data_IF_416550805925
#
_entry.id   IF_416550805925
#
_cell.length_a   1.000
_cell.length_b   1.000
_cell.length_c   1.000
_cell.angle_alpha   90.00
_cell.angle_beta   90.00
_cell.angle_gamma   90.00
#
_symmetry.space_group_name_H-M   'P 1'
#
loop_
_entity.id
_entity.type
_entity.pdbx_description
1 polymer ?
#
# COMPACT_ATOMS: atom_id res chain seq x y z
N UNK A 1 -11.90 6.88 12.38
CA UNK A 1 -11.89 6.36 10.80
C UNK A 1 -10.40 6.89 10.11
N UNK A 2 -9.59 5.54 9.89
CA UNK A 2 -8.80 6.37 9.00
C UNK A 2 -8.52 6.00 7.37
N UNK A 3 -7.96 6.89 6.57
CA UNK A 3 -8.32 6.79 5.12
C UNK A 3 -7.27 6.02 4.37
N UNK A 4 -7.44 4.97 3.88
CA UNK A 4 -6.12 4.66 2.85
C UNK A 4 -6.30 4.70 1.35
N UNK A 5 -5.46 4.83 0.53
CA UNK A 5 -5.75 4.51 -0.77
C UNK A 5 -5.43 2.89 -1.28
N UNK A 6 -6.04 1.90 -1.68
CA UNK A 6 -5.94 0.75 -1.60
C UNK A 6 -5.50 0.83 -3.41
N UNK A 7 -4.66 0.04 -3.97
CA UNK A 7 -4.46 -0.93 -5.07
C UNK A 7 -3.93 -2.35 -4.91
N UNK A 8 -4.56 -2.70 -6.07
CA UNK A 8 -4.10 -4.13 -6.03
C UNK A 8 -4.36 -4.95 -7.58
N UNK A 9 -4.19 -5.97 -8.20
CA UNK A 9 -4.13 -6.92 -9.00
C UNK A 9 -5.50 -7.59 -9.04
N UNK A 10 -6.55 -7.08 -9.74
CA UNK A 10 -7.44 -8.38 -9.63
C UNK A 10 -7.33 -8.84 -11.09
N UNK A 11 -7.03 -10.55 -10.33
CA UNK A 11 -6.85 -11.68 -11.52
C UNK A 11 -8.26 -11.95 -12.04
N UNK A 12 -9.37 -11.84 -11.58
CA UNK A 12 -10.41 -12.24 -12.63
C UNK A 12 -11.06 -11.41 -13.74
N UNK A 13 -10.73 -10.22 -13.69
CA UNK A 13 -10.79 -9.24 -14.75
C UNK A 13 -9.55 -9.00 -15.10
N UNK A 14 -8.22 -9.72 -14.76
CA UNK A 14 -6.99 -9.30 -15.09
C UNK A 14 -6.93 -7.69 -15.14
N UNK A 15 -6.84 -6.98 -14.08
CA UNK A 15 -6.71 -4.95 -14.42
C UNK A 15 -6.27 -4.60 -12.84
N UNK A 16 -5.17 -3.81 -12.78
CA UNK A 16 -5.19 -3.05 -11.70
C UNK A 16 -6.37 -2.44 -11.34
N UNK A 17 -6.47 -2.60 -10.00
CA UNK A 17 -8.04 -2.25 -9.08
C UNK A 17 -7.25 -0.92 -8.17
N UNK A 18 -8.42 -0.50 -7.95
CA UNK A 18 -7.60 0.95 -6.83
C UNK A 18 -9.25 1.69 -6.46
N UNK A 19 -8.91 1.90 -5.11
CA UNK A 19 -9.99 2.29 -4.10
C UNK A 19 -9.95 2.57 -2.53
N UNK A 20 -10.74 3.29 -2.27
CA UNK A 20 -10.92 4.47 -1.43
C UNK A 20 -11.05 3.60 0.19
N UNK A 21 -10.42 3.19 0.79
CA UNK A 21 -10.41 2.27 2.21
C UNK A 21 -11.24 3.11 3.57
N UNK A 22 -11.80 2.73 3.94
CA UNK A 22 -12.42 3.60 5.52
C UNK A 22 -11.86 2.46 6.53
N UNK A 23 -11.17 2.42 7.27
CA UNK A 23 -10.40 1.31 8.05
C UNK A 23 -10.73 2.31 9.75
N UNK A 24 -11.25 1.04 10.63
CA UNK A 24 -11.51 1.31 11.86
C UNK A 24 -9.76 1.40 12.70
N UNK A 25 -9.97 2.56 13.07
CA UNK A 25 -8.55 3.03 14.02
C UNK A 25 -9.14 3.43 15.33
N UNK A 26 -9.75 2.70 16.36
CA UNK A 26 -10.17 3.10 17.96
C UNK A 26 -9.35 2.74 18.59
N UNK A 27 -8.28 2.08 18.49
CA UNK A 27 -7.02 1.54 18.66
C UNK A 27 -6.28 1.31 17.81
N UNK A 28 -5.01 1.36 17.98
CA UNK A 28 -3.71 0.41 17.42
C UNK A 28 -3.79 -0.56 16.96
N UNK A 29 -4.79 -1.56 18.16
CA UNK A 29 -4.77 -3.21 17.69
C UNK A 29 -5.65 -3.33 16.51
N UNK A 30 -7.06 -2.71 16.59
CA UNK A 30 -7.54 -2.83 15.93
C UNK A 30 -7.47 -2.16 13.94
N UNK A 31 -6.96 -1.01 14.38
CA UNK A 31 -5.88 -0.91 13.32
C UNK A 31 -5.04 -1.21 12.16
N UNK A 32 -4.04 -2.47 13.04
CA UNK A 32 -3.27 -3.26 12.80
C UNK A 32 -3.76 -4.25 12.41
N UNK A 33 -4.77 -5.19 13.24
CA UNK A 33 -5.66 -5.91 12.38
C UNK A 33 -6.29 -5.77 10.92
N UNK A 34 -6.79 -4.64 10.93
CA UNK A 34 -7.04 -4.23 9.36
C UNK A 34 -6.67 -3.85 7.96
N UNK A 35 -5.33 -3.51 8.92
CA UNK A 35 -4.27 -2.92 7.74
C UNK A 35 -3.74 -4.35 7.23
N UNK A 36 -3.67 -5.59 8.23
CA UNK A 36 -3.28 -7.11 8.17
C UNK A 36 -4.26 -7.57 6.99
N UNK A 37 -5.47 -7.41 7.82
CA UNK A 37 -6.78 -8.08 6.52
C UNK A 37 -6.42 -7.65 5.28
N UNK A 38 -6.69 -6.71 5.26
CA UNK A 38 -6.81 -6.17 4.05
C UNK A 38 -5.29 -6.02 2.73
N UNK A 39 -4.28 -6.01 3.46
CA UNK A 39 -3.34 -6.57 2.95
C UNK A 39 -3.38 -8.22 2.78
N UNK A 40 -3.84 -8.89 3.67
CA UNK A 40 -3.80 -10.41 3.46
C UNK A 40 -2.47 -10.92 3.74
N UNK A 41 -2.16 -10.24 4.97
CA UNK A 41 -0.56 -10.36 5.56
C UNK A 41 -0.61 -10.61 7.00
N UNK A 42 0.30 -11.12 7.33
CA UNK A 42 0.62 -11.50 9.13
C UNK A 42 1.49 -10.02 9.49
N UNK A 43 2.32 -9.48 8.58
CA UNK A 43 2.96 -8.25 8.92
C UNK A 43 3.28 -7.46 8.11
N UNK A 44 3.04 -5.97 7.76
CA UNK A 44 3.30 -5.64 6.71
C UNK A 44 5.03 -4.76 7.18
N UNK A 45 5.36 -4.32 5.87
CA UNK A 45 6.65 -2.97 5.92
C UNK A 45 6.42 -1.71 5.30
N UNK A 46 6.82 -0.78 5.65
CA UNK A 46 6.49 0.58 5.28
C UNK A 46 7.77 0.63 4.49
N UNK A 47 6.95 1.49 3.05
CA UNK A 47 7.88 2.26 1.73
C UNK A 47 7.65 3.32 1.58
N UNK A 48 9.01 4.34 1.99
CA UNK A 48 8.28 5.98 1.02
C UNK A 48 8.10 6.43 0.07
N UNK A 49 6.87 6.62 -0.04
CA UNK A 49 6.64 7.07 -1.57
C UNK A 49 7.23 8.51 -1.96
N UNK A 50 6.99 9.50 -0.61
CA UNK A 50 7.75 10.76 -0.92
C UNK A 50 7.32 10.98 0.52
N UNK A 51 7.67 12.08 0.76
CA UNK A 51 7.54 12.80 2.08
C UNK A 51 6.53 13.02 2.93
N UNK A 52 5.14 13.00 2.33
CA UNK A 52 4.10 13.14 2.98
C UNK A 52 3.53 11.69 3.27
N UNK A 53 3.64 10.24 1.70
CA UNK A 53 3.09 9.01 1.54
C UNK A 53 3.99 7.75 1.54
N UNK A 54 3.39 7.04 2.53
CA UNK A 54 3.89 5.60 2.58
C UNK A 54 3.27 4.77 1.90
N UNK A 55 3.84 3.97 1.36
CA UNK A 55 3.25 2.82 0.87
C UNK A 55 3.07 1.40 2.26
N UNK A 56 1.98 0.80 2.51
CA UNK A 56 1.81 -0.14 3.50
C UNK A 56 1.96 -1.42 2.35
N UNK A 57 2.80 -2.48 2.86
CA UNK A 57 2.66 -3.74 1.75
C UNK A 57 3.20 -4.71 2.57
N UNK A 58 2.57 -6.28 2.23
CA UNK A 58 2.75 -7.51 2.78
C UNK A 58 4.54 -7.59 2.83
N UNK A 59 4.48 -8.00 4.44
CA UNK A 59 6.22 -8.30 4.41
C UNK A 59 6.70 -8.95 4.03
N UNK A 60 5.89 -10.33 3.40
CA UNK A 60 6.23 -11.99 3.03
C UNK A 60 5.39 -11.77 1.79
N UNK A 61 5.32 -10.70 1.06
CA UNK A 61 4.26 -10.73 0.03
C UNK A 61 4.82 -11.27 -1.37
N UNK A 62 6.29 -11.48 -1.63
CA UNK A 62 7.19 -12.29 -2.42
C UNK A 62 7.42 -13.35 -2.02
N UNK A 63 6.49 -14.28 -1.08
CA UNK A 63 6.73 -15.63 -0.44
C UNK A 63 5.22 -16.21 -1.03
N UNK A 64 4.87 -15.33 -0.85
CA UNK A 64 3.45 -16.34 -1.18
C UNK A 64 3.25 -15.89 -2.69
N UNK A 65 2.11 -17.50 -3.04
CA UNK A 65 2.25 -17.65 -4.62
C UNK A 65 1.04 -16.33 -5.35
N UNK A 66 1.34 -16.00 -6.28
CA UNK A 66 0.03 -15.63 -7.27
C UNK A 66 0.06 -14.07 -6.92
N UNK A 67 0.44 -13.50 -5.86
CA UNK A 67 0.53 -12.00 -5.41
C UNK A 67 1.42 -11.55 -6.56
N UNK A 68 0.37 -10.64 -7.13
CA UNK A 68 1.05 -9.55 -8.10
C UNK A 68 2.24 -9.15 -7.59
N UNK A 69 3.41 -8.77 -8.13
CA UNK A 69 4.39 -7.94 -8.02
C UNK A 69 4.49 -6.68 -9.19
N UNK A 70 4.53 -5.48 -8.15
CA UNK A 70 4.48 -4.11 -8.95
C UNK A 70 5.66 -3.12 -9.11
N UNK A 71 6.50 -2.97 -10.05
CA UNK A 71 7.48 -2.38 -10.14
C UNK A 71 6.69 -0.91 -9.69
N UNK A 72 7.07 0.85 -8.93
CA UNK A 72 6.63 1.36 -8.66
C UNK A 72 7.78 2.58 -8.16
N UNK A 73 8.02 3.98 -8.92
CA UNK A 73 8.54 4.45 -8.60
C UNK A 73 8.38 5.87 -7.93
N UNK A 74 9.17 5.59 -6.51
CA UNK A 74 8.43 6.70 -5.74
C UNK A 74 8.57 8.01 -6.13
N UNK A 75 8.12 9.17 -5.71
CA UNK A 75 8.19 10.70 -5.83
C UNK A 75 9.62 11.24 -5.82
N UNK A 76 10.59 10.26 -5.30
CA UNK A 76 11.79 10.38 -5.44
C UNK A 76 12.93 10.10 -6.66
N UNK A 77 11.69 9.06 -7.33
CA UNK A 77 12.57 8.62 -8.19
C UNK A 77 13.66 7.12 -8.03
N UNK A 78 12.98 6.53 -6.41
CA UNK A 78 13.56 5.30 -6.60
C UNK A 78 12.80 4.07 -7.19
N UNK A 79 13.27 3.06 -7.18
CA UNK A 79 12.51 2.50 -7.47
C UNK A 79 12.26 1.31 -6.63
N UNK A 80 11.20 0.86 -6.72
CA UNK A 80 10.85 -0.42 -5.54
C UNK A 80 9.93 -1.44 -6.21
N UNK A 81 10.37 -2.33 -5.78
CA UNK A 81 9.50 -4.23 -6.46
C UNK A 81 8.80 -4.10 -4.71
N UNK A 82 7.63 -4.00 -5.04
CA UNK A 82 5.79 -4.53 -3.63
C UNK A 82 5.74 -5.77 -4.77
N UNK A 83 4.98 -6.79 -3.39
CA UNK A 83 4.36 -7.54 -4.01
C UNK A 83 2.90 -8.07 -3.15
N UNK A 84 1.82 -8.12 -3.69
CA UNK A 84 0.79 -7.68 -2.94
C UNK A 84 0.17 -7.11 -3.06
N UNK A 85 -1.05 -6.46 -2.09
CA UNK A 85 -1.53 -5.43 -2.43
C UNK A 85 -0.76 -4.33 -1.79
N UNK A 86 -1.17 -2.68 -2.16
CA UNK A 86 -0.36 -2.01 -1.46
C UNK A 86 -1.67 -1.01 -0.92
N UNK A 87 -1.26 -0.67 -0.08
CA UNK A 87 -2.22 0.58 0.56
C UNK A 87 -1.35 1.52 0.84
N UNK A 88 -1.83 3.30 0.09
CA UNK A 88 -0.93 4.14 0.41
C UNK A 88 -1.89 5.35 1.81
N UNK A 89 -0.96 5.64 2.76
CA UNK A 89 -1.17 6.72 3.50
C UNK A 89 -0.28 7.62 3.75
N UNK A 90 -1.09 8.49 4.71
CA UNK A 90 0.19 9.17 5.11
C UNK A 90 0.96 9.08 6.34
N UNK A 91 2.09 9.75 5.89
CA UNK A 91 3.21 9.48 7.09
C UNK A 91 2.44 10.63 7.88
N UNK A 92 2.30 11.08 9.36
CA UNK A 92 2.47 11.74 10.54
C UNK A 92 3.49 11.50 11.39
N UNK A 93 4.41 12.63 10.64
CA UNK A 93 5.61 12.43 12.05
C UNK A 93 5.62 13.12 12.97
N UNK A 94 5.53 12.66 14.02
CA UNK A 94 5.14 12.63 15.95
C UNK A 94 7.00 13.34 16.18
N UNK A 95 7.17 13.63 17.37
CA UNK A 95 8.31 13.99 17.52
C UNK A 95 8.87 12.82 18.06
N UNK A 96 8.11 11.32 18.26
CA UNK A 96 8.48 10.31 19.00
C UNK A 96 8.29 8.65 18.09
N UNK A 97 7.95 8.88 16.78
CA UNK A 97 8.08 8.15 15.80
C UNK A 97 6.75 8.45 14.89
N UNK A 98 6.45 8.01 13.64
CA UNK A 98 6.04 8.25 12.19
C UNK A 98 4.33 7.46 12.26
N UNK A 99 3.32 8.04 12.95
CA UNK A 99 1.94 7.52 13.02
C UNK A 99 1.28 7.05 11.16
N UNK A 100 0.34 6.80 11.58
CA UNK A 100 -0.09 6.68 9.98
C UNK A 100 -1.37 7.25 10.21
N UNK A 101 -1.54 8.92 9.06
CA UNK A 101 -2.69 9.48 8.56
C UNK A 101 -3.74 9.35 7.34
N UNK A 102 -4.43 9.53 7.55
CA UNK A 102 -5.23 9.50 6.62
C UNK A 102 -5.01 10.22 5.34
N UNK A 103 -5.33 9.62 3.83
CA UNK A 103 -5.24 10.26 2.78
C UNK A 103 -5.96 11.36 2.64
N UNK A 104 -5.58 12.60 1.99
CA UNK A 104 -6.19 13.52 1.40
C UNK A 104 -7.10 13.77 0.03
N UNK A 105 -7.72 13.79 -0.46
CA UNK A 105 -8.24 14.46 -1.78
C UNK A 105 -7.69 14.29 -3.03
N UNK A 106 -6.55 15.51 -2.41
CA UNK A 106 -5.69 16.23 -3.40
C UNK A 106 -4.44 14.81 -3.58
N UNK A 107 -4.38 14.00 -2.96
CA UNK A 107 -3.09 12.54 -2.15
C UNK A 107 -4.09 11.62 -3.33
N UNK A 108 -4.89 11.24 -3.22
CA UNK A 108 -5.73 10.75 -4.07
C UNK A 108 -5.43 11.10 -5.33
N UNK A 109 -5.67 12.06 -5.93
CA UNK A 109 -5.45 12.91 -7.07
C UNK A 109 -4.45 12.93 -7.64
N UNK A 110 -3.13 13.26 -7.09
CA UNK A 110 -1.82 13.39 -7.60
C UNK A 110 -1.56 11.70 -7.54
N UNK A 111 -1.55 10.53 -6.96
CA UNK A 111 -1.39 9.09 -7.18
C UNK A 111 -2.28 9.00 -8.20
N UNK A 112 -3.75 9.31 -8.66
CA UNK A 112 -4.14 8.87 -9.94
C UNK A 112 -3.26 9.14 -11.13
N UNK A 113 -2.83 10.42 -11.17
CA UNK A 113 -2.14 10.84 -12.04
C UNK A 113 -0.61 10.77 -12.63
N UNK A 114 -0.14 10.82 -11.53
CA UNK A 114 1.08 10.97 -11.53
C UNK A 114 2.14 9.27 -11.05
N UNK A 115 1.29 8.95 -10.48
CA UNK A 115 1.78 6.80 -10.11
C UNK A 115 2.35 6.94 -11.02
N UNK A 116 3.65 5.91 -11.11
CA UNK A 116 4.16 5.50 -11.85
C UNK A 116 4.79 3.93 -11.92
N UNK A 117 3.82 3.69 -11.97
CA UNK A 117 3.10 1.88 -11.39
C UNK A 117 2.59 0.65 -12.96
N UNK A 118 3.87 -0.18 -12.59
CA UNK A 118 4.20 -1.25 -13.78
C UNK A 118 3.62 -2.73 -13.09
N UNK A 119 2.81 -3.77 -13.29
CA UNK A 119 2.74 -5.05 -13.02
C UNK A 119 4.12 -5.55 -14.04
N UNK A 120 4.57 -6.12 -12.40
CA UNK A 120 5.90 -6.94 -13.81
C UNK A 120 5.21 -8.22 -13.93
N UNK A 121 4.51 -8.93 -12.83
CA UNK A 121 4.38 -10.63 -13.16
C UNK A 121 3.81 -10.92 -11.79
N UNK A 122 3.48 -11.93 -11.70
CA UNK A 122 3.13 -12.71 -10.59
C UNK A 122 4.28 -13.70 -9.66
N UNK A 123 4.20 -13.83 -8.34
CA UNK A 123 4.88 -15.05 -7.88
C UNK A 123 4.73 -15.96 -7.86
N UNK A 124 5.86 -16.93 -8.45
CA UNK A 124 5.43 -17.98 -8.92
C UNK A 124 4.81 -19.22 -7.38
N UNK A 125 4.23 -20.59 -7.35
CA UNK A 125 4.01 -21.43 -6.91
C UNK A 125 5.32 -22.09 -6.38
N UNK A 126 5.96 -22.24 -5.39
CA UNK A 126 7.19 -22.99 -5.08
C UNK A 126 6.55 -24.30 -5.18
#
# INVERSE_FOLDING_TARGET
MLQGYLLYFDTEIMKIQAEILQLHDETTEVLDQELKQVLQAEGYDFFDYSEEIAILVDDQGFEKPLNPVFEIVSAFGDRSLLAGRLIFVRNVENEYSTDIGSIKYEDVFNLRIKLEINLIGLTNQL
#
